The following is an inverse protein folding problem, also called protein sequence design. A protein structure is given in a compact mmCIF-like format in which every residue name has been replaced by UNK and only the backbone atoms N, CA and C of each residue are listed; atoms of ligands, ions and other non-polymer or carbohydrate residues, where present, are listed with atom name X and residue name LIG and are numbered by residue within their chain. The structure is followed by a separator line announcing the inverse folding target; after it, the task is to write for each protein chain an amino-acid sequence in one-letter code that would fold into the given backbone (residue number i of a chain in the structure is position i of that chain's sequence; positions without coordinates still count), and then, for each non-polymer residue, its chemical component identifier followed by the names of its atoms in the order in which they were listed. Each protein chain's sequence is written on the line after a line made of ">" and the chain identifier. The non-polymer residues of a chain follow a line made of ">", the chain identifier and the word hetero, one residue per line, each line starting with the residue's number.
data_IF_326298397184
#
_entry.id   IF_326298397184
#
_cell.length_a   1.000
_cell.length_b   1.000
_cell.length_c   1.000
_cell.angle_alpha   90.00
_cell.angle_beta   90.00
_cell.angle_gamma   90.00
#
_symmetry.space_group_name_H-M   'P 1'
#
loop_
_entity.id
_entity.type
_entity.pdbx_description
1 polymer ?
#
# COMPACT_ATOMS: atom_id res chain seq x y z
N UNK A 1 -17.98 -80.79 -61.26
CA UNK A 1 -17.18 -80.05 -61.02
C UNK A 1 -18.29 -78.78 -61.42
N UNK A 2 -17.26 -77.75 -60.52
CA UNK A 2 -17.66 -76.26 -60.79
C UNK A 2 -18.94 -75.80 -59.62
N UNK A 3 -18.36 -75.96 -58.39
CA UNK A 3 -17.79 -74.50 -57.46
C UNK A 3 -18.93 -73.73 -57.32
N UNK A 4 -19.51 -73.46 -55.82
CA UNK A 4 -19.19 -72.90 -54.53
C UNK A 4 -18.73 -71.32 -55.08
N UNK A 5 -19.50 -70.41 -54.99
CA UNK A 5 -19.32 -68.88 -54.83
C UNK A 5 -19.97 -68.35 -53.61
N UNK A 6 -19.71 -68.27 -52.64
CA UNK A 6 -20.52 -67.28 -51.50
C UNK A 6 -20.40 -66.03 -51.82
N UNK A 7 -21.51 -65.19 -51.63
CA UNK A 7 -21.15 -63.47 -51.79
C UNK A 7 -21.17 -63.09 -50.67
N UNK A 8 -19.70 -62.06 -49.77
CA UNK A 8 -20.12 -61.60 -48.48
C UNK A 8 -20.60 -60.45 -48.66
N UNK A 9 -21.82 -60.33 -47.92
CA UNK A 9 -22.31 -59.19 -47.46
C UNK A 9 -21.51 -58.12 -46.25
N UNK A 10 -21.68 -57.20 -47.47
CA UNK A 10 -20.43 -55.62 -46.66
C UNK A 10 -21.29 -54.80 -45.81
N UNK A 11 -21.39 -55.40 -44.31
CA UNK A 11 -21.60 -54.62 -43.06
C UNK A 11 -20.93 -53.12 -42.73
N UNK A 12 -21.73 -52.15 -43.50
CA UNK A 12 -21.20 -50.64 -42.91
C UNK A 12 -21.65 -50.42 -41.69
N UNK A 13 -21.35 -50.74 -40.49
CA UNK A 13 -21.22 -50.34 -39.26
C UNK A 13 -20.84 -49.40 -37.71
N UNK A 14 -19.83 -48.64 -38.66
CA UNK A 14 -18.74 -47.89 -37.86
C UNK A 14 -18.68 -46.77 -38.24
N UNK A 15 -19.84 -45.67 -38.03
CA UNK A 15 -18.87 -44.17 -38.73
C UNK A 15 -19.85 -43.58 -37.24
N UNK A 16 -21.15 -44.38 -36.91
CA UNK A 16 -22.04 -43.50 -35.87
C UNK A 16 -20.87 -43.11 -34.44
N UNK A 17 -20.15 -43.84 -33.96
CA UNK A 17 -20.05 -44.11 -32.57
C UNK A 17 -18.59 -43.16 -33.04
N UNK A 18 -17.75 -42.95 -33.64
CA UNK A 18 -17.06 -41.97 -33.99
C UNK A 18 -17.06 -40.92 -33.84
N UNK A 19 -18.00 -40.45 -34.42
CA UNK A 19 -18.58 -38.94 -34.54
C UNK A 19 -19.14 -38.34 -33.32
N UNK A 20 -19.78 -39.01 -32.54
CA UNK A 20 -20.18 -38.90 -31.34
C UNK A 20 -19.02 -39.10 -29.84
N UNK A 21 -17.98 -39.83 -30.23
CA UNK A 21 -16.96 -39.68 -29.16
C UNK A 21 -16.12 -38.55 -29.66
N UNK A 22 -16.26 -38.11 -30.63
CA UNK A 22 -14.70 -36.52 -31.17
C UNK A 22 -15.96 -35.47 -30.43
N UNK A 23 -17.44 -35.59 -31.52
CA UNK A 23 -18.39 -34.37 -30.48
C UNK A 23 -17.85 -34.50 -29.19
N UNK A 24 -17.65 -34.97 -28.36
CA UNK A 24 -18.06 -35.16 -26.60
C UNK A 24 -16.17 -34.68 -26.20
N UNK A 25 -15.23 -35.32 -26.97
CA UNK A 25 -14.21 -34.73 -27.17
C UNK A 25 -13.88 -33.28 -27.38
N UNK A 26 -14.53 -32.99 -28.02
CA UNK A 26 -14.20 -31.17 -28.28
C UNK A 26 -15.04 -30.42 -27.61
N UNK A 27 -16.31 -30.88 -27.00
CA UNK A 27 -17.11 -30.40 -25.95
C UNK A 27 -16.18 -30.08 -24.68
N UNK A 28 -15.38 -31.53 -24.06
CA UNK A 28 -14.82 -31.56 -22.68
C UNK A 28 -13.51 -30.50 -23.10
N UNK A 29 -13.06 -30.46 -24.23
CA UNK A 29 -11.93 -29.11 -24.46
C UNK A 29 -12.42 -28.09 -24.35
N UNK A 30 -13.74 -27.87 -25.17
CA UNK A 30 -14.47 -26.55 -25.03
C UNK A 30 -14.49 -25.51 -23.33
N UNK A 31 -15.24 -26.77 -22.69
CA UNK A 31 -15.04 -26.32 -21.59
C UNK A 31 -13.92 -26.15 -20.52
N UNK A 32 -12.90 -26.56 -20.61
CA UNK A 32 -11.54 -26.83 -20.03
C UNK A 32 -11.44 -25.57 -20.42
N UNK A 33 -11.01 -25.19 -22.08
CA UNK A 33 -10.17 -23.89 -22.33
C UNK A 33 -11.43 -22.64 -21.90
N UNK A 34 -12.29 -22.69 -21.11
CA UNK A 34 -13.47 -21.84 -20.79
C UNK A 34 -13.17 -21.64 -19.15
N UNK A 35 -12.63 -22.50 -18.41
CA UNK A 35 -12.27 -22.76 -17.37
C UNK A 35 -11.02 -21.99 -16.64
N UNK A 36 -10.20 -22.40 -18.04
CA UNK A 36 -8.97 -21.86 -18.00
C UNK A 36 -8.83 -19.85 -18.42
N UNK A 37 -9.67 -19.69 -18.68
CA UNK A 37 -10.03 -18.30 -19.33
C UNK A 37 -10.31 -17.77 -18.12
N UNK A 38 -11.07 -18.42 -17.94
CA UNK A 38 -12.49 -17.25 -16.48
C UNK A 38 -11.08 -17.43 -14.68
N UNK A 39 -10.50 -18.55 -14.90
CA UNK A 39 -9.49 -18.81 -13.34
C UNK A 39 -8.33 -17.54 -13.95
N UNK A 40 -7.68 -17.43 -15.53
CA UNK A 40 -6.45 -16.29 -15.52
C UNK A 40 -6.98 -14.52 -15.31
N UNK A 41 -7.96 -14.96 -16.04
CA UNK A 41 -9.23 -13.10 -15.84
C UNK A 41 -9.57 -13.37 -14.09
N UNK A 42 -10.01 -13.80 -13.41
CA UNK A 42 -9.97 -13.67 -12.41
C UNK A 42 -8.81 -13.55 -11.52
N UNK A 43 -7.79 -13.97 -11.19
CA UNK A 43 -6.35 -14.06 -11.09
C UNK A 43 -5.96 -12.27 -11.86
N UNK A 44 -6.27 -11.70 -12.89
CA UNK A 44 -5.35 -10.82 -13.23
C UNK A 44 -6.67 -9.57 -12.54
N UNK A 45 -7.03 -9.98 -11.95
CA UNK A 45 -7.47 -8.51 -10.94
C UNK A 45 -7.13 -9.15 -9.35
N UNK A 46 -5.70 -8.75 -9.63
CA UNK A 46 -4.93 -7.78 -8.50
C UNK A 46 -5.57 -6.57 -7.59
N UNK A 47 -6.46 -7.32 -6.60
CA UNK A 47 -6.89 -5.76 -5.71
C UNK A 47 -5.19 -4.54 -5.67
N UNK A 48 -5.59 -3.79 -6.78
CA UNK A 48 -5.10 -2.53 -6.28
C UNK A 48 -5.58 -1.72 -5.12
N UNK A 49 -5.05 -2.77 -3.81
CA UNK A 49 -5.31 -2.22 -2.45
C UNK A 49 -4.13 -0.56 -2.77
N UNK A 50 -4.55 0.34 -2.89
CA UNK A 50 -4.13 1.70 -2.58
C UNK A 50 -3.94 1.81 -1.12
N UNK A 51 -2.91 0.88 -0.64
CA UNK A 51 -2.53 1.33 0.60
C UNK A 51 -1.39 2.99 0.63
N UNK A 52 -2.67 4.09 1.04
CA UNK A 52 -1.47 5.31 0.58
C UNK A 52 -0.57 4.87 2.05
N UNK A 53 0.81 4.95 1.68
CA UNK A 53 2.28 4.63 2.30
C UNK A 53 1.77 5.28 3.91
N UNK A 54 2.02 3.69 4.93
CA UNK A 54 1.94 4.80 6.34
C UNK A 54 3.05 6.10 6.28
N UNK A 55 1.73 6.86 7.09
CA UNK A 55 2.06 8.62 7.44
C UNK A 55 3.97 8.04 8.04
N UNK A 56 5.35 9.04 7.86
CA UNK A 56 6.46 8.88 7.88
C UNK A 56 6.27 8.71 9.33
N UNK A 57 7.42 7.60 10.08
CA UNK A 57 7.77 7.67 11.18
C UNK A 57 8.20 8.19 11.42
N UNK A 58 8.92 9.47 11.29
CA UNK A 58 9.75 10.20 11.55
C UNK A 58 9.56 11.55 10.87
N UNK A 59 9.14 12.91 12.05
CA UNK A 59 8.67 14.15 11.79
C UNK A 59 9.74 15.23 12.14
N UNK A 60 10.02 16.21 11.36
CA UNK A 60 10.60 17.13 11.51
C UNK A 60 10.53 18.32 11.37
N UNK A 61 10.31 19.11 12.73
CA UNK A 61 9.96 20.76 12.41
C UNK A 61 10.86 21.83 12.53
N UNK A 62 11.34 22.23 11.48
CA UNK A 62 12.15 23.31 11.76
C UNK A 62 11.45 24.92 11.73
N UNK A 63 11.69 25.56 12.49
CA UNK A 63 11.08 27.19 12.92
C UNK A 63 11.97 28.31 13.17
N UNK A 64 11.94 28.73 12.20
CA UNK A 64 12.83 30.07 12.66
C UNK A 64 11.60 31.25 12.61
N UNK A 65 11.76 31.92 13.52
CA UNK A 65 11.13 33.41 13.91
C UNK A 65 12.13 34.57 13.73
N UNK A 66 11.54 35.40 12.82
CA UNK A 66 12.91 36.69 13.42
C UNK A 66 11.70 38.36 13.27
N UNK A 67 11.28 38.79 14.33
CA UNK A 67 10.91 40.20 14.36
C UNK A 67 11.81 41.08 14.62
N UNK A 68 11.98 42.53 13.88
CA UNK A 68 12.64 43.64 14.22
C UNK A 68 12.01 45.25 14.09
N UNK A 69 12.03 45.30 14.74
CA UNK A 69 11.11 46.57 15.03
C UNK A 69 11.91 48.35 14.51
N UNK A 70 13.69 47.96 14.32
CA UNK A 70 14.54 48.68 14.14
C UNK A 70 16.16 48.07 14.20
N UNK A 71 16.94 48.78 13.74
CA UNK A 71 18.20 48.09 14.10
C UNK A 71 18.90 48.16 15.69
N UNK A 72 18.06 48.39 16.08
CA UNK A 72 18.18 48.44 17.83
C UNK A 72 17.11 47.42 18.52
N UNK A 73 16.07 46.96 18.13
CA UNK A 73 15.22 46.51 18.81
C UNK A 73 15.05 45.33 17.31
N UNK A 74 15.09 44.16 17.90
CA UNK A 74 15.31 43.00 16.79
C UNK A 74 14.92 41.45 17.72
N UNK A 75 14.45 40.62 17.38
CA UNK A 75 14.35 39.40 17.60
C UNK A 75 14.56 38.17 16.98
N UNK A 76 15.29 37.39 16.95
CA UNK A 76 15.58 35.87 16.19
C UNK A 76 15.44 34.80 17.71
N UNK A 77 14.86 33.99 16.93
CA UNK A 77 15.07 32.95 17.08
C UNK A 77 14.62 31.56 16.46
N UNK A 78 15.32 30.32 16.57
CA UNK A 78 14.68 29.21 15.99
C UNK A 78 15.11 28.26 16.73
N UNK A 79 14.03 26.86 16.39
CA UNK A 79 13.62 25.65 16.68
C UNK A 79 13.87 24.57 16.40
N UNK A 80 13.89 23.43 16.58
CA UNK A 80 14.22 22.32 16.11
C UNK A 80 13.77 21.14 16.97
N UNK A 81 12.35 20.54 16.39
CA UNK A 81 11.40 19.54 16.97
C UNK A 81 11.63 17.97 16.04
N UNK A 82 12.40 17.14 16.61
CA UNK A 82 11.99 15.83 16.17
C UNK A 82 10.98 14.26 16.42
N UNK A 83 10.22 13.72 16.06
CA UNK A 83 9.06 13.22 16.70
C UNK A 83 9.19 11.64 15.79
N UNK A 84 9.68 11.03 16.64
CA UNK A 84 9.45 9.23 16.57
C UNK A 84 8.61 8.72 16.77
N UNK A 85 7.73 7.86 15.77
CA UNK A 85 6.81 6.95 16.11
C UNK A 85 7.58 5.09 16.37
N UNK A 86 7.80 5.06 17.90
CA UNK A 86 8.18 3.82 18.28
C UNK A 86 7.31 2.67 17.96
N UNK A 87 6.26 3.06 17.93
CA UNK A 87 5.12 1.81 17.68
C UNK A 87 3.58 2.10 16.57
N UNK A 88 3.69 1.65 16.16
CA UNK A 88 2.41 1.74 15.45
C UNK A 88 0.83 0.69 15.33
N UNK A 89 0.21 0.36 15.49
CA UNK A 89 -0.73 -0.29 16.14
C UNK A 89 -1.94 -0.44 14.76
N UNK A 90 -2.21 -2.32 14.44
CA UNK A 90 -2.95 -1.84 13.19
C UNK A 90 -4.10 -1.24 13.17
N UNK A 91 -4.65 -1.02 14.33
CA UNK A 91 -5.81 -0.39 14.74
C UNK A 91 -5.50 1.59 15.02
N UNK A 92 -4.32 2.11 14.59
CA UNK A 92 -4.23 3.47 14.20
C UNK A 92 -3.45 3.84 15.76
N UNK A 93 -3.96 3.13 17.11
CA UNK A 93 -3.05 3.90 17.77
C UNK A 93 -1.16 3.73 17.33
N UNK A 94 -0.48 4.92 18.05
CA UNK A 94 0.77 5.54 17.85
C UNK A 94 1.51 5.33 19.55
N UNK A 95 2.84 5.43 19.72
CA UNK A 95 3.31 5.56 20.52
C UNK A 95 4.66 6.54 20.04
N UNK A 96 4.83 7.50 20.33
CA UNK A 96 5.37 8.86 19.68
C UNK A 96 6.57 9.55 20.94
N UNK A 97 7.80 9.07 20.49
CA UNK A 97 8.80 10.06 20.87
C UNK A 97 9.31 11.29 20.38
N UNK A 98 9.31 12.43 21.42
CA UNK A 98 9.48 13.76 20.86
C UNK A 98 10.71 14.62 21.63
N UNK A 99 11.48 15.16 21.07
CA UNK A 99 12.69 15.86 21.37
C UNK A 99 12.92 17.16 20.55
N UNK A 100 13.00 18.13 20.87
CA UNK A 100 13.51 19.39 20.49
C UNK A 100 14.42 19.79 21.13
N UNK A 101 15.09 21.21 20.75
CA UNK A 101 15.54 22.28 21.02
C UNK A 101 15.54 23.71 20.61
N UNK A 102 15.59 24.67 20.85
CA UNK A 102 15.30 25.90 20.56
C UNK A 102 15.99 27.13 21.52
N UNK A 103 16.64 27.65 20.07
CA UNK A 103 17.15 29.12 21.09
C UNK A 103 17.56 30.22 20.13
N UNK A 104 17.33 31.59 21.09
CA UNK A 104 17.14 32.63 20.48
C UNK A 104 18.00 33.64 20.99
N UNK A 105 17.79 34.85 20.41
CA UNK A 105 18.56 36.37 20.89
C UNK A 105 17.51 37.14 20.69
N UNK A 106 17.36 37.97 21.37
CA UNK A 106 16.87 39.45 21.28
C UNK A 106 17.32 40.61 21.76
N UNK A 107 17.72 41.50 21.09
CA UNK A 107 18.26 42.61 21.25
C UNK A 107 17.23 44.04 21.58
N UNK A 108 17.23 44.80 22.74
CA UNK A 108 16.97 45.58 23.12
C UNK A 108 17.19 47.16 23.82
N UNK A 109 17.05 47.88 23.07
CA UNK A 109 17.96 49.18 23.03
C UNK A 109 19.45 49.34 22.82
N UNK A 110 19.53 48.30 22.08
CA UNK A 110 20.92 47.84 21.62
C UNK A 110 22.04 47.40 22.62
N UNK A 111 21.27 46.43 23.75
CA UNK A 111 21.46 45.72 24.15
C UNK A 111 21.13 44.42 23.78
N UNK A 112 22.45 43.55 23.03
CA UNK A 112 21.89 41.92 23.34
C UNK A 112 21.73 40.85 24.13
N UNK A 113 20.46 40.28 24.44
CA UNK A 113 20.02 39.21 25.04
C UNK A 113 20.53 37.51 24.14
N UNK A 114 21.20 37.23 24.74
CA UNK A 114 21.24 35.49 24.50
C UNK A 114 19.73 34.84 25.40
N UNK A 115 19.08 34.65 24.58
CA UNK A 115 18.12 33.63 25.51
C UNK A 115 18.98 32.20 25.42
N UNK A 116 18.55 31.69 26.82
CA UNK A 116 19.11 30.40 26.99
C UNK A 116 18.71 29.26 26.32
N UNK A 117 19.20 28.58 25.86
CA UNK A 117 18.96 26.97 25.01
C UNK A 117 17.89 26.77 25.83
N UNK A 118 16.92 26.28 25.28
CA UNK A 118 15.56 24.94 25.98
C UNK A 118 15.69 23.73 25.35
N UNK A 119 15.40 23.04 25.86
CA UNK A 119 15.58 21.67 25.31
C UNK A 119 14.12 20.62 26.21
N UNK A 120 13.56 20.02 25.08
CA UNK A 120 12.30 19.56 25.69
C UNK A 120 12.63 18.18 25.07
N UNK A 121 11.91 17.03 25.71
CA UNK A 121 11.63 15.49 25.49
C UNK A 121 10.34 14.83 25.56
N UNK A 122 9.96 14.15 25.38
CA UNK A 122 8.72 13.64 25.40
C UNK A 122 7.98 12.12 24.82
N UNK A 123 7.30 12.10 25.36
CA UNK A 123 6.87 10.68 24.95
C UNK A 123 5.12 11.10 24.78
N UNK A 124 4.26 10.42 23.57
CA UNK A 124 3.15 10.74 23.82
C UNK A 124 2.61 9.29 22.94
N UNK A 125 1.34 9.08 23.14
CA UNK A 125 0.21 7.95 23.15
C UNK A 125 -0.22 8.35 22.33
N UNK A 126 -0.62 8.44 21.17
CA UNK A 126 -2.29 8.85 20.68
C UNK A 126 -2.90 8.00 20.26
N UNK A 127 -4.30 8.25 20.00
CA UNK A 127 -5.23 6.93 20.39
C UNK A 127 -6.23 7.35 19.40
N UNK A 128 -6.67 7.22 18.16
CA UNK A 128 -7.92 7.84 17.16
C UNK A 128 -8.95 7.22 17.84
N UNK A 129 -9.78 8.49 17.96
CA UNK A 129 -11.18 8.46 18.82
C UNK A 129 -11.98 8.68 17.25
N UNK A 130 -12.22 7.77 16.89
CA UNK A 130 -12.94 7.43 15.68
C UNK A 130 -12.87 6.66 14.65
N UNK A 131 -13.07 5.22 14.81
CA UNK A 131 -13.82 4.80 13.58
C UNK A 131 -14.14 3.43 14.35
N UNK A 132 -15.86 3.78 14.99
CA UNK A 132 -16.44 2.96 15.24
C UNK A 132 -17.44 1.97 14.09
N UNK A 133 -16.26 0.93 13.71
CA UNK A 133 -17.38 -0.13 12.43
C UNK A 133 -17.26 0.27 11.47
#
# INVERSE_FOLDING_TARGET
>A
MVEEHSRPAFHGHHDRTSLLAMARAVIIALLFALTVLVVTNAQRRRFNFKFQPPAPRHRFNVEASGGGRNHRNFNVGGSVHGEYDLYRSRGGSRVVASGGVAHGATRIDGKTYKGRPQGSVGIGVEIPIGKGR
#
